data_IF_905647367809
#
_entry.id   IF_905647367809
#
_cell.length_a   1.000
_cell.length_b   1.000
_cell.length_c   1.000
_cell.angle_alpha   90.00
_cell.angle_beta   90.00
_cell.angle_gamma   90.00
#
_symmetry.space_group_name_H-M   'P 1'
#
loop_
_entity.id
_entity.type
_entity.pdbx_description
1 polymer ?
#
# COMPACT_ATOMS: atom_id res chain seq x y z
N UNK A 1 8.39 -8.32 -6.41
CA UNK A 1 7.06 -7.90 -6.17
C UNK A 1 6.65 -7.07 -7.25
N UNK A 2 5.56 -7.32 -8.31
CA UNK A 2 5.10 -7.19 -9.72
C UNK A 2 3.40 -6.07 -9.59
N UNK A 3 3.88 -5.25 -10.16
CA UNK A 3 2.39 -4.59 -10.23
C UNK A 3 1.86 -4.33 -11.44
N UNK A 4 2.07 -5.58 -12.17
CA UNK A 4 1.31 -5.87 -13.60
C UNK A 4 2.91 -6.37 -14.28
N UNK A 5 2.68 -7.51 -15.69
CA UNK A 5 2.98 -7.17 -16.52
C UNK A 5 4.59 -7.02 -17.02
N UNK A 6 4.42 -5.76 -16.74
CA UNK A 6 5.46 -4.86 -17.35
C UNK A 6 6.19 -3.87 -16.28
N UNK A 7 5.99 -4.17 -14.66
CA UNK A 7 6.42 -3.24 -13.61
C UNK A 7 7.11 -4.11 -12.78
N UNK A 8 7.83 -4.30 -11.97
CA UNK A 8 8.70 -4.79 -11.52
C UNK A 8 9.04 -3.63 -10.05
N UNK A 9 8.61 -4.21 -9.06
CA UNK A 9 8.95 -2.86 -7.84
C UNK A 9 10.04 -3.91 -7.33
N UNK A 10 11.82 -3.08 -6.46
CA UNK A 10 12.89 -3.62 -6.25
C UNK A 10 12.84 -3.16 -4.89
N UNK A 11 13.00 -3.86 -4.19
CA UNK A 11 13.50 -3.36 -2.48
C UNK A 11 14.63 -2.82 -2.72
N UNK A 12 14.90 -2.19 -2.02
CA UNK A 12 15.86 -1.04 -1.32
C UNK A 12 15.46 -0.22 0.02
N UNK A 13 16.28 -0.54 1.35
CA UNK A 13 16.25 0.09 2.61
C UNK A 13 17.18 0.92 2.78
N UNK A 14 18.19 1.12 2.47
CA UNK A 14 19.58 1.42 2.15
C UNK A 14 20.82 1.18 3.42
N UNK A 15 20.00 0.17 4.27
CA UNK A 15 20.60 -0.28 5.46
C UNK A 15 21.00 -2.06 4.90
N UNK A 16 20.27 -2.75 5.09
CA UNK A 16 20.42 -4.43 5.29
C UNK A 16 20.32 -4.51 3.39
N UNK A 17 19.67 -3.79 2.73
CA UNK A 17 19.25 -4.07 1.05
C UNK A 17 20.10 -2.82 0.49
N UNK A 18 21.55 -2.49 0.44
CA UNK A 18 21.95 -0.96 -0.25
C UNK A 18 21.65 -0.83 -1.69
N UNK A 19 21.50 -2.66 -2.54
CA UNK A 19 21.18 -2.63 -3.89
C UNK A 19 19.36 -2.61 -4.19
N UNK A 20 18.70 -1.69 -4.97
CA UNK A 20 17.95 -2.80 -5.62
C UNK A 20 17.76 -3.79 -6.02
N UNK A 21 17.09 -4.52 -5.60
CA UNK A 21 16.79 -5.84 -4.72
C UNK A 21 15.53 -7.04 -5.13
N UNK A 22 15.61 -7.50 -6.38
CA UNK A 22 14.07 -8.55 -6.82
C UNK A 22 14.01 -9.38 -5.54
N UNK A 23 12.15 -9.16 -4.69
CA UNK A 23 11.44 -9.62 -3.92
C UNK A 23 11.04 -10.68 -3.97
N UNK A 24 10.37 -11.81 -4.05
CA UNK A 24 9.04 -12.34 -4.12
C UNK A 24 8.25 -11.41 -3.25
N UNK A 25 6.75 -11.17 -3.78
CA UNK A 25 5.53 -10.67 -3.14
C UNK A 25 5.47 -10.62 -1.34
N UNK A 26 5.44 -11.31 -0.99
CA UNK A 26 5.12 -11.80 0.52
C UNK A 26 6.30 -10.81 1.49
N UNK A 27 7.51 -11.45 0.80
CA UNK A 27 8.77 -11.05 1.68
C UNK A 27 9.21 -9.35 1.46
N UNK A 28 8.66 -8.73 0.51
CA UNK A 28 8.95 -7.53 0.42
C UNK A 28 7.50 -6.54 0.77
N UNK A 29 5.94 -7.19 0.96
CA UNK A 29 5.41 -6.81 1.87
C UNK A 29 5.54 -6.73 3.27
N UNK A 30 6.21 -7.82 4.09
CA UNK A 30 6.84 -7.83 5.33
C UNK A 30 7.24 -6.88 5.57
N UNK A 31 9.10 -6.65 4.70
CA UNK A 31 9.90 -5.82 4.83
C UNK A 31 9.25 -4.29 4.62
N UNK A 32 8.14 -3.92 3.95
CA UNK A 32 7.68 -2.71 3.59
C UNK A 32 6.89 -2.36 5.19
N UNK A 33 6.11 -3.16 5.80
CA UNK A 33 5.01 -3.00 6.79
C UNK A 33 6.55 -3.06 8.39
N UNK A 34 7.44 -3.84 8.15
CA UNK A 34 8.40 -3.37 9.02
C UNK A 34 9.30 -2.50 9.51
N UNK A 35 9.48 -1.12 8.08
CA UNK A 35 10.18 -0.39 7.40
C UNK A 35 8.98 0.41 7.66
N UNK A 36 7.69 0.19 7.73
CA UNK A 36 6.66 1.42 7.99
C UNK A 36 6.56 1.36 9.30
N UNK A 37 6.49 0.45 10.10
CA UNK A 37 6.53 0.59 11.28
C UNK A 37 7.64 1.18 12.50
N UNK A 38 8.94 1.24 11.71
CA UNK A 38 10.22 1.39 11.94
C UNK A 38 10.40 3.18 12.28
N UNK A 39 9.39 3.71 10.88
CA UNK A 39 9.53 4.95 10.79
C UNK A 39 8.32 5.92 12.14
N UNK A 40 7.46 4.74 11.88
CA UNK A 40 6.40 5.54 12.56
C UNK A 40 6.03 5.60 14.43
N UNK A 41 7.52 4.41 15.04
CA UNK A 41 7.83 4.09 15.74
C UNK A 41 9.26 5.01 16.35
N UNK A 42 9.60 5.98 15.64
CA UNK A 42 10.34 6.99 15.24
C UNK A 42 10.20 8.31 15.77
N UNK A 43 10.16 8.80 17.41
CA UNK A 43 10.14 9.60 17.86
C UNK A 43 10.30 10.78 17.24
N UNK A 44 11.80 10.66 16.75
CA UNK A 44 12.03 11.78 16.38
C UNK A 44 11.40 12.51 14.91
N UNK A 45 10.85 11.46 14.46
CA UNK A 45 9.63 11.59 12.84
C UNK A 45 8.10 11.97 13.39
N UNK A 46 7.84 11.08 14.38
CA UNK A 46 6.22 11.48 14.99
C UNK A 46 6.39 11.27 16.51
N UNK A 47 6.93 12.27 16.64
CA UNK A 47 6.70 13.23 18.17
C UNK A 47 5.33 12.60 18.78
N UNK A 48 5.38 12.29 19.76
CA UNK A 48 4.59 11.53 20.81
C UNK A 48 4.35 13.10 22.18
N UNK A 49 4.84 13.70 21.98
CA UNK A 49 4.61 15.12 22.97
C UNK A 49 4.37 15.69 21.95
N UNK A 50 3.66 17.09 23.01
CA UNK A 50 2.57 17.62 21.92
C UNK A 50 3.48 19.05 21.93
N UNK A 51 5.19 19.06 23.01
CA UNK A 51 5.71 20.29 23.08
C UNK A 51 6.75 19.91 22.05
N UNK A 52 7.48 18.59 20.90
CA UNK A 52 7.99 18.84 19.94
C UNK A 52 7.59 18.94 18.70
N UNK A 53 8.03 19.71 18.03
CA UNK A 53 7.24 20.46 16.45
C UNK A 53 7.55 19.32 15.95
N UNK A 54 7.28 18.60 14.33
CA UNK A 54 7.52 17.86 13.53
C UNK A 54 8.45 18.27 12.74
N UNK A 55 9.63 17.19 12.46
CA UNK A 55 10.00 17.79 11.50
C UNK A 55 9.57 18.15 9.90
N UNK A 56 10.90 19.38 9.61
CA UNK A 56 10.20 19.66 8.25
C UNK A 56 9.81 18.68 7.25
N UNK A 57 10.61 17.58 7.23
CA UNK A 57 10.80 16.67 6.31
C UNK A 57 9.30 15.58 6.57
N UNK A 58 8.57 15.69 7.65
CA UNK A 58 7.61 15.17 7.85
C UNK A 58 6.45 14.46 6.61
N UNK A 59 6.13 15.85 5.74
CA UNK A 59 5.09 15.85 4.83
C UNK A 59 5.71 14.78 3.60
N UNK A 60 7.15 14.66 3.43
CA UNK A 60 8.19 14.15 2.43
C UNK A 60 7.53 12.54 2.92
N UNK A 61 8.03 12.46 4.31
CA UNK A 61 8.61 11.03 4.70
C UNK A 61 6.96 10.71 4.39
N UNK A 62 5.27 11.08 5.07
CA UNK A 62 4.26 10.53 4.95
C UNK A 62 3.82 10.45 3.29
N UNK A 63 4.34 10.97 2.14
CA UNK A 63 4.42 10.54 1.03
C UNK A 63 4.89 9.92 0.26
N UNK A 64 6.47 9.31 1.29
CA UNK A 64 7.02 8.05 0.93
C UNK A 64 6.40 6.72 1.46
N UNK A 65 5.37 6.77 2.68
CA UNK A 65 5.26 5.59 3.52
C UNK A 65 3.86 5.46 2.35
N UNK A 66 3.20 6.61 2.08
CA UNK A 66 2.15 6.01 1.02
C UNK A 66 2.01 5.87 -0.36
N UNK A 67 2.94 6.22 -1.06
CA UNK A 67 3.47 6.07 -2.00
C UNK A 67 3.93 4.55 -2.18
N UNK A 68 4.81 3.94 -0.92
CA UNK A 68 5.08 2.83 -0.93
C UNK A 68 3.69 1.75 -0.47
N UNK A 69 2.77 2.48 0.57
CA UNK A 69 2.03 1.20 0.76
C UNK A 69 0.25 1.32 -0.64
N UNK A 70 0.72 2.41 -1.46
CA UNK A 70 0.16 2.32 -2.81
C UNK A 70 0.29 1.06 -3.36
N UNK A 71 1.55 0.74 -3.56
CA UNK A 71 2.24 -0.47 -4.17
C UNK A 71 1.99 -1.59 -4.14
N UNK A 72 1.60 -1.71 -3.00
CA UNK A 72 1.04 -2.93 -2.45
C UNK A 72 -0.45 -3.24 -2.55
N UNK A 73 -1.47 -2.39 -2.24
CA UNK A 73 -2.75 -2.04 -2.68
C UNK A 73 -2.91 -2.53 -4.46
N UNK A 74 -1.85 -1.61 -5.09
CA UNK A 74 -1.88 -2.35 -6.64
C UNK A 74 -1.76 -3.53 -6.73
N UNK A 75 -0.72 -4.19 -6.22
CA UNK A 75 -0.35 -5.64 -6.45
C UNK A 75 -1.79 -6.41 -6.26
N UNK A 76 -2.32 -6.31 -4.78
CA UNK A 76 -3.37 -6.70 -4.53
C UNK A 76 -4.68 -6.91 -5.41
N UNK A 77 -4.51 -6.01 -5.59
CA UNK A 77 -5.71 -5.22 -6.85
C UNK A 77 -5.75 -6.21 -7.97
N UNK A 78 -4.33 -6.12 -8.38
CA UNK A 78 -4.18 -6.74 -9.91
C UNK A 78 -4.12 -8.26 -9.74
N UNK A 79 -3.25 -8.67 -8.90
CA UNK A 79 -3.12 -10.00 -8.74
C UNK A 79 -3.87 -11.00 -7.65
N UNK A 80 -4.36 -10.45 -6.75
CA UNK A 80 -5.38 -11.08 -5.94
C UNK A 80 -6.63 -10.73 -5.21
N UNK A 81 -6.84 -9.68 -6.53
CA UNK A 81 -8.29 -9.31 -6.21
C UNK A 81 -9.25 -10.73 -6.73
N UNK A 82 -9.61 -11.75 -7.53
CA UNK A 82 -10.00 -12.50 -7.78
C UNK A 82 -10.35 -13.54 -6.26
N UNK A 83 -9.19 -13.65 -5.32
CA UNK A 83 -8.99 -14.25 -3.99
C UNK A 83 -9.63 -13.48 -3.41
N UNK A 84 -9.79 -12.22 -2.93
CA UNK A 84 -10.91 -11.36 -2.10
C UNK A 84 -11.97 -11.32 -2.24
N UNK A 85 -12.18 -11.64 -3.58
CA UNK A 85 -13.50 -11.90 -3.97
C UNK A 85 -13.91 -13.40 -3.03
N UNK A 86 -13.27 -13.77 -3.35
CA UNK A 86 -13.28 -15.50 -3.32
C UNK A 86 -13.61 -15.69 -1.50
N UNK A 87 -13.31 -14.92 -0.59
CA UNK A 87 -13.26 -15.24 0.80
C UNK A 87 -14.10 -14.22 1.24
N UNK A 88 -15.16 -13.50 0.27
CA UNK A 88 -16.48 -13.09 0.78
C UNK A 88 -16.83 -11.59 1.67
N UNK A 89 -15.33 -11.21 1.32
CA UNK A 89 -15.46 -9.49 1.75
C UNK A 89 -16.31 -8.61 0.93
N UNK A 90 -16.64 -9.37 -0.32
CA UNK A 90 -17.83 -8.26 -1.11
C UNK A 90 -18.77 -9.36 -1.34
N UNK A 91 -19.93 -9.06 -0.86
CA UNK A 91 -21.51 -9.46 -1.20
C UNK A 91 -21.65 -9.47 -2.56
N UNK A 92 -21.78 -10.26 -3.33
CA UNK A 92 -22.22 -10.45 -4.64
C UNK A 92 -23.55 -9.31 -4.82
N UNK A 93 -23.31 -8.29 -5.48
CA UNK A 93 -24.04 -7.35 -5.64
C UNK A 93 -25.73 -7.97 -5.62
N UNK A 94 -26.66 -7.72 -5.12
CA UNK A 94 -28.15 -8.11 -5.73
C UNK A 94 -28.34 -6.71 -6.69
N UNK A 95 -28.32 -6.77 -7.94
CA UNK A 95 -29.20 -6.63 -8.84
C UNK A 95 -28.93 -4.94 -8.98
N UNK A 96 -27.88 -4.54 -9.57
CA UNK A 96 -28.15 -2.48 -10.28
C UNK A 96 -28.46 -1.64 -9.20
N UNK A 97 -30.07 -2.18 -8.96
CA UNK A 97 -31.24 -0.77 -8.74
C UNK A 97 -30.53 -0.64 -7.35
N UNK A 98 -30.28 -1.28 -6.25
CA UNK A 98 -30.09 -0.89 -5.07
C UNK A 98 -28.23 -0.74 -4.43
N UNK A 99 -27.74 -0.46 -5.33
CA UNK A 99 -26.11 -0.90 -5.00
C UNK A 99 -26.01 1.12 -4.06
N UNK A 100 -25.32 1.21 -2.94
CA UNK A 100 -24.85 2.66 -2.24
C UNK A 100 -24.02 3.21 -3.51
N UNK A 101 -23.97 4.33 -3.07
CA UNK A 101 -23.35 4.94 -4.21
C UNK A 101 -21.97 4.97 -4.38
N UNK A 102 -21.34 4.35 -3.37
CA UNK A 102 -19.60 4.77 -2.78
C UNK A 102 -19.36 3.40 -3.97
N UNK A 103 -20.33 2.23 -4.25
CA UNK A 103 -20.09 1.22 -5.24
C UNK A 103 -20.28 1.32 -6.65
N UNK A 104 -20.70 2.69 -6.77
CA UNK A 104 -20.57 2.99 -8.77
C UNK A 104 -19.00 2.92 -9.13
N UNK A 105 -18.50 4.23 -7.94
CA UNK A 105 -17.41 4.79 -8.56
C UNK A 105 -15.94 3.72 -8.52
N UNK A 106 -16.26 2.74 -8.03
CA UNK A 106 -14.97 1.18 -8.51
C UNK A 106 -15.48 0.65 -9.50
N UNK A 107 -16.40 0.32 -10.28
CA UNK A 107 -16.76 0.08 -11.69
C UNK A 107 -16.56 0.91 -12.77
N UNK A 108 -16.65 1.75 -12.66
CA UNK A 108 -16.59 3.21 -13.70
C UNK A 108 -14.90 3.18 -13.83
N UNK A 109 -14.18 2.77 -13.17
CA UNK A 109 -12.58 2.57 -13.76
C UNK A 109 -12.00 1.43 -13.95
N UNK A 110 -13.37 0.40 -14.41
CA UNK A 110 -12.70 -0.63 -15.16
C UNK A 110 -12.95 -0.95 -16.48
N UNK A 111 -13.64 0.32 -17.29
CA UNK A 111 -13.77 0.59 -18.12
C UNK A 111 -12.97 1.67 -18.80
N UNK A 112 -12.49 2.53 -18.66
CA UNK A 112 -11.17 3.06 -19.65
C UNK A 112 -9.76 3.09 -19.55
#
# INVERSE_FOLDING_TARGET
MSGGPRFEYLWADGVKYKKPTPLPAPRYVNLLMDWVESQINNETLFPVMTDVPFPKTFIQLCRKILARLFRVFVHVYIHHFDRIVAIGAMEPLPNSKNAPHSTIYLVSMRTS
#
